data_IF_396407162075
#
_entry.id   IF_396407162075
#
_cell.length_a   1.000
_cell.length_b   1.000
_cell.length_c   1.000
_cell.angle_alpha   90.00
_cell.angle_beta   90.00
_cell.angle_gamma   90.00
#
_symmetry.space_group_name_H-M   'P 1'
#
loop_
_entity.id
_entity.type
_entity.pdbx_description
1 polymer ?
#
# COMPACT_ATOMS: atom_id res chain seq x y z
N UNK A 1 -29.63 5.27 -6.71
CA UNK A 1 -28.26 5.39 -5.84
C UNK A 1 -28.96 4.90 -4.59
N UNK A 2 -28.18 3.69 -4.05
CA UNK A 2 -28.37 3.31 -2.58
C UNK A 2 -27.98 4.82 -1.77
N UNK A 3 -28.93 5.16 -0.32
CA UNK A 3 -28.61 6.31 0.31
C UNK A 3 -27.83 5.87 1.57
N UNK A 4 -27.64 4.58 1.89
CA UNK A 4 -26.84 3.76 2.99
C UNK A 4 -25.70 4.61 3.38
N UNK A 5 -25.33 5.18 4.44
CA UNK A 5 -24.16 5.64 4.84
C UNK A 5 -22.91 4.06 5.82
N UNK A 6 -21.84 3.99 5.28
CA UNK A 6 -20.62 3.41 6.37
C UNK A 6 -20.36 3.92 7.50
N UNK A 7 -20.21 3.47 8.55
CA UNK A 7 -19.46 3.69 9.82
C UNK A 7 -18.27 2.93 9.85
N UNK A 8 -17.06 3.51 10.07
CA UNK A 8 -15.89 2.87 10.11
C UNK A 8 -15.19 3.31 11.09
N UNK A 9 -14.81 2.35 11.96
CA UNK A 9 -14.33 2.32 13.29
C UNK A 9 -13.22 1.67 12.57
N UNK A 10 -11.68 1.83 13.08
CA UNK A 10 -10.57 1.44 12.89
C UNK A 10 -9.32 1.42 13.92
N UNK A 11 -8.30 0.44 14.39
CA UNK A 11 -7.49 0.35 15.60
C UNK A 11 -6.51 0.08 14.84
N UNK A 12 -5.30 0.74 15.71
CA UNK A 12 -3.62 0.21 14.99
C UNK A 12 -2.92 -0.27 15.83
N UNK A 13 -2.43 -1.39 16.05
CA UNK A 13 -1.61 -0.91 17.76
C UNK A 13 -0.28 -0.92 17.85
N UNK A 14 -0.13 -0.37 16.06
CA UNK A 14 1.78 0.15 16.18
C UNK A 14 1.64 1.57 16.90
N UNK A 15 2.84 1.78 17.74
CA UNK A 15 3.09 2.92 18.16
C UNK A 15 3.22 4.20 17.02
N UNK A 16 2.29 5.31 17.94
CA UNK A 16 1.64 6.50 16.90
C UNK A 16 3.07 7.28 16.34
N UNK A 17 3.32 7.31 15.59
CA UNK A 17 4.61 8.16 14.49
C UNK A 17 5.85 7.32 14.48
N UNK A 18 5.86 6.12 14.57
CA UNK A 18 6.90 4.98 14.53
C UNK A 18 7.24 5.02 13.24
N UNK A 19 7.08 5.70 12.30
CA UNK A 19 7.31 5.83 11.20
C UNK A 19 7.31 4.48 10.44
N UNK A 20 6.08 3.73 10.70
CA UNK A 20 5.21 2.34 9.69
C UNK A 20 4.48 2.83 9.52
N UNK A 21 4.11 2.17 8.14
CA UNK A 21 2.84 1.98 6.91
C UNK A 21 1.77 2.39 7.35
N UNK A 22 0.96 2.99 8.07
CA UNK A 22 -0.05 2.88 8.65
C UNK A 22 -1.15 3.41 7.92
N UNK A 23 -0.71 4.33 6.70
CA UNK A 23 -2.26 4.03 6.14
C UNK A 23 -2.05 2.83 4.72
N UNK A 24 -0.73 1.93 4.66
CA UNK A 24 -1.02 0.61 3.69
C UNK A 24 -2.01 -0.34 4.18
N UNK A 25 -1.28 -0.56 5.66
CA UNK A 25 -2.63 -1.29 6.20
C UNK A 25 -3.90 -1.19 6.65
N UNK A 26 -4.16 -0.06 7.08
CA UNK A 26 -5.17 0.79 7.06
C UNK A 26 -6.38 0.44 6.02
N UNK A 27 -6.20 1.14 5.07
CA UNK A 27 -6.39 1.06 3.55
C UNK A 27 -6.62 -0.13 2.78
N UNK A 28 -5.82 -1.04 3.75
CA UNK A 28 -6.05 -2.80 2.73
C UNK A 28 -7.21 -3.16 3.95
N UNK A 29 -7.11 -3.19 4.84
CA UNK A 29 -8.59 -3.25 6.05
C UNK A 29 -9.77 -2.66 5.45
N UNK A 30 -9.68 -1.64 5.54
CA UNK A 30 -10.94 -1.01 4.88
C UNK A 30 -11.45 -1.57 3.80
N UNK A 31 -10.63 -1.57 2.64
CA UNK A 31 -10.71 -2.23 1.53
C UNK A 31 -11.41 -4.01 1.55
N UNK A 32 -11.52 -4.52 2.92
CA UNK A 32 -11.62 -6.01 2.58
C UNK A 32 -12.67 -6.01 3.62
N UNK A 33 -12.70 -4.92 4.90
CA UNK A 33 -13.81 -4.74 5.71
C UNK A 33 -15.32 -4.50 4.66
N UNK A 34 -14.75 -3.38 3.73
CA UNK A 34 -16.06 -2.93 3.00
C UNK A 34 -16.69 -3.32 1.98
N UNK A 35 -15.96 -4.41 1.30
CA UNK A 35 -16.15 -5.45 0.31
C UNK A 35 -16.98 -6.62 1.14
N UNK A 36 -16.53 -6.86 2.22
CA UNK A 36 -17.16 -7.97 3.05
C UNK A 36 -18.97 -7.59 3.26
N UNK A 37 -18.79 -6.04 4.22
CA UNK A 37 -19.76 -5.89 4.44
C UNK A 37 -20.38 -5.52 3.82
N UNK A 38 -20.65 -5.17 2.29
CA UNK A 38 -21.28 -5.42 0.65
C UNK A 38 -21.45 -6.44 -0.01
N UNK A 39 -21.16 -7.67 0.72
CA UNK A 39 -21.37 -9.20 0.29
C UNK A 39 -20.90 -9.13 -1.18
N UNK A 40 -19.44 -8.22 -1.64
CA UNK A 40 -19.09 -7.87 -2.86
C UNK A 40 -17.86 -8.99 -2.72
N UNK A 41 -17.43 -10.13 -3.78
CA UNK A 41 -16.81 -11.06 -3.95
C UNK A 41 -15.97 -10.83 -4.69
N UNK A 42 -14.79 -10.04 -4.48
CA UNK A 42 -13.73 -9.48 -4.93
C UNK A 42 -12.53 -10.72 -4.87
N UNK A 43 -11.99 -10.86 -5.82
CA UNK A 43 -10.51 -12.08 -6.36
C UNK A 43 -9.59 -10.61 -5.30
N UNK A 44 -8.45 -11.29 -4.30
CA UNK A 44 -7.58 -10.50 -4.19
C UNK A 44 -6.66 -9.59 -5.08
N UNK A 45 -6.84 -9.92 -6.34
CA UNK A 45 -6.03 -9.02 -7.38
C UNK A 45 -6.97 -7.62 -7.47
N UNK A 46 -8.96 -7.88 -7.46
CA UNK A 46 -9.38 -6.93 -7.58
C UNK A 46 -9.48 -5.80 -6.11
N UNK A 47 -9.05 -6.98 -5.18
CA UNK A 47 -9.60 -6.22 -3.76
C UNK A 47 -8.03 -5.43 -3.90
N UNK A 48 -6.62 -5.88 -4.33
CA UNK A 48 -5.39 -5.06 -4.48
C UNK A 48 -5.86 -3.65 -5.22
N UNK A 49 -6.67 -3.67 -5.93
CA UNK A 49 -7.08 -2.09 -7.17
C UNK A 49 -7.41 -1.52 -5.83
N UNK A 50 -8.81 -2.20 -5.52
CA UNK A 50 -9.73 -1.27 -4.64
C UNK A 50 -8.67 -0.55 -3.86
N UNK A 51 -7.81 -1.33 -2.18
CA UNK A 51 -6.58 -0.90 -1.65
C UNK A 51 -5.98 0.46 -1.83
N UNK A 52 -5.24 -0.20 -2.91
CA UNK A 52 -4.59 0.78 -3.97
C UNK A 52 -5.17 2.61 -4.31
N UNK A 53 -6.54 2.62 -4.43
CA UNK A 53 -6.77 3.94 -4.46
C UNK A 53 -7.04 4.53 -3.30
N UNK A 54 -6.82 4.10 -1.87
CA UNK A 54 -6.48 4.76 -1.04
C UNK A 54 -4.88 5.37 -0.35
N UNK A 55 -4.53 4.45 -1.13
CA UNK A 55 -2.97 4.19 -0.69
C UNK A 55 -2.36 3.38 -1.45
N UNK A 56 -1.12 3.90 -2.46
CA UNK A 56 -0.40 2.55 -3.24
C UNK A 56 0.15 1.59 -2.85
N UNK A 57 0.56 2.05 -1.45
CA UNK A 57 0.96 0.46 -0.97
C UNK A 57 0.24 -0.46 -0.35
N UNK A 58 -1.32 0.20 -0.35
CA UNK A 58 -1.72 -0.85 0.38
C UNK A 58 -1.96 -2.00 -0.21
N UNK A 59 -2.15 -2.05 -1.63
CA UNK A 59 -2.65 -3.15 -2.75
C UNK A 59 -1.38 -4.54 -2.28
N UNK A 60 -0.30 -4.20 -1.70
CA UNK A 60 0.84 -4.80 -1.57
C UNK A 60 -0.06 -5.92 -0.06
N UNK A 61 -0.85 -5.11 0.82
CA UNK A 61 -1.06 -5.54 2.00
C UNK A 61 -2.18 -6.66 2.19
N UNK A 62 -2.78 -7.07 0.85
CA UNK A 62 -4.28 -7.64 0.72
C UNK A 62 -3.38 -9.30 0.68
N UNK A 63 -1.47 -9.11 0.76
CA UNK A 63 -1.00 -10.62 0.85
C UNK A 63 -0.44 -10.57 1.69
N UNK A 64 0.01 -12.02 2.16
CA UNK A 64 1.50 -12.25 2.77
C UNK A 64 2.63 -12.52 1.96
N UNK A 65 3.21 -12.70 2.72
CA UNK A 65 4.53 -13.17 2.46
C UNK A 65 5.34 -12.10 1.32
N UNK A 66 5.94 -12.41 0.24
CA UNK A 66 6.83 -11.31 -0.01
C UNK A 66 5.96 -11.26 -1.85
N UNK A 67 5.33 -9.63 -1.67
CA UNK A 67 4.36 -8.98 -2.18
C UNK A 67 5.19 -8.11 -3.26
N UNK A 68 5.16 -7.75 -5.07
CA UNK A 68 4.86 -7.29 -5.98
C UNK A 68 4.09 -6.13 -6.42
N UNK A 69 3.97 -4.80 -6.48
CA UNK A 69 2.74 -4.18 -7.06
C UNK A 69 3.89 -4.28 -8.36
N UNK A 70 2.71 -4.94 -9.51
CA UNK A 70 2.76 -4.28 -10.68
C UNK A 70 2.59 -2.73 -11.37
N UNK A 71 3.30 -2.23 -11.60
CA UNK A 71 3.34 -0.40 -11.80
C UNK A 71 2.69 -0.18 -12.91
N UNK A 72 2.02 -1.38 -13.72
CA UNK A 72 0.58 -0.98 -15.23
C UNK A 72 1.75 -0.28 -16.24
N UNK A 73 0.95 -0.31 -17.31
CA UNK A 73 0.93 -0.01 -18.51
C UNK A 73 0.29 1.28 -19.20
N UNK A 74 -1.55 1.11 -18.34
CA UNK A 74 -2.22 1.06 -19.61
C UNK A 74 -2.61 2.41 -18.34
N UNK A 75 -3.36 3.97 -19.10
CA UNK A 75 -3.41 4.70 -18.59
C UNK A 75 -4.52 5.05 -17.37
N UNK A 76 -5.49 4.04 -17.42
CA UNK A 76 -6.78 3.54 -17.10
C UNK A 76 -6.38 2.97 -15.42
N UNK A 77 -5.10 2.78 -15.14
CA UNK A 77 -4.36 2.11 -14.03
C UNK A 77 -4.65 0.44 -13.60
N UNK A 78 -6.01 -0.24 -14.51
CA UNK A 78 -6.83 -1.30 -14.24
C UNK A 78 -5.14 -2.88 -14.66
N UNK A 79 -4.15 -2.76 -14.50
CA UNK A 79 -3.25 -3.22 -14.74
C UNK A 79 -2.40 -2.70 -13.64
N UNK A 80 -2.44 -2.07 -12.61
CA UNK A 80 -2.04 -1.69 -11.38
C UNK A 80 -2.30 -2.75 -10.41
N UNK A 81 -1.82 -3.70 -10.32
CA UNK A 81 -2.17 -5.10 -8.93
C UNK A 81 -1.15 -5.25 -8.45
N UNK A 82 -0.94 -6.09 -7.04
CA UNK A 82 -0.32 -7.00 -6.31
C UNK A 82 -0.66 -7.64 -7.12
N UNK A 83 0.66 -8.82 -6.90
CA UNK A 83 0.51 -10.04 -6.93
C UNK A 83 1.45 -10.94 -5.74
N UNK A 84 0.92 -12.20 -5.16
CA UNK A 84 2.18 -12.90 -4.06
C UNK A 84 2.90 -13.44 -5.55
N UNK A 85 4.72 -12.88 -4.75
CA UNK A 85 5.36 -13.91 -5.56
C UNK A 85 5.66 -15.28 -5.03
N UNK A 86 5.70 -15.31 -2.98
CA UNK A 86 5.83 -16.14 -2.16
C UNK A 86 4.98 -15.97 -1.02
N UNK A 87 4.54 -17.11 -0.42
CA UNK A 87 3.38 -17.15 0.81
C UNK A 87 4.17 -16.57 1.66
N UNK A 88 3.98 -16.80 2.98
CA UNK A 88 4.79 -16.09 3.98
C UNK A 88 5.56 -17.43 4.83
N UNK A 89 5.01 -18.81 4.16
CA UNK A 89 5.64 -19.68 4.97
C UNK A 89 7.48 -20.23 4.38
N UNK A 90 7.08 -19.57 2.91
CA UNK A 90 8.69 -19.94 1.87
C UNK A 90 9.97 -19.52 2.87
N UNK A 91 9.75 -18.49 3.62
CA UNK A 91 10.90 -17.95 4.62
C UNK A 91 10.37 -17.59 6.00
N UNK A 92 11.21 -18.03 6.55
CA UNK A 92 10.67 -17.69 7.73
C UNK A 92 11.95 -17.00 8.70
N UNK A 93 11.42 -15.89 8.32
CA UNK A 93 11.83 -14.20 8.62
C UNK A 93 12.10 -13.67 9.43
N UNK A 94 12.76 -13.24 10.66
CA UNK A 94 12.32 -12.50 11.64
C UNK A 94 12.75 -11.13 11.44
N UNK A 95 12.18 -10.01 11.71
CA UNK A 95 12.17 -8.40 11.86
C UNK A 95 12.56 -7.76 12.46
N UNK A 96 13.12 -6.99 13.42
CA UNK A 96 13.50 -6.36 14.04
C UNK A 96 13.12 -4.87 13.52
N UNK A 97 11.98 -4.04 14.30
CA UNK A 97 12.23 -2.62 14.28
C UNK A 97 12.57 -1.62 15.17
N UNK A 98 13.50 -0.84 14.97
CA UNK A 98 14.11 0.27 15.94
C UNK A 98 13.35 1.59 15.57
N UNK A 99 12.76 1.86 16.60
CA UNK A 99 12.28 3.17 16.90
C UNK A 99 13.34 4.13 16.90
N UNK A 100 13.74 5.16 16.04
CA UNK A 100 14.58 6.34 16.34
C UNK A 100 14.08 7.00 16.98
N UNK A 101 12.66 7.62 16.62
CA UNK A 101 11.88 8.93 16.59
C UNK A 101 10.57 8.31 16.83
N UNK A 102 9.68 9.16 17.85
CA UNK A 102 8.30 8.93 18.02
C UNK A 102 7.57 10.10 17.26
N UNK A 103 8.58 11.03 17.08
CA UNK A 103 7.32 12.66 15.93
C UNK A 103 7.00 11.76 14.87
N UNK A 104 5.80 12.87 14.33
CA UNK A 104 5.22 12.49 12.99
C UNK A 104 6.87 13.37 12.09
N UNK A 105 6.73 12.73 10.93
CA UNK A 105 7.50 13.67 9.78
C UNK A 105 7.08 14.89 9.26
N UNK A 106 7.88 15.70 9.59
CA UNK A 106 8.00 17.20 9.20
C UNK A 106 7.29 17.10 8.03
N UNK A 107 7.45 16.08 6.90
CA UNK A 107 6.87 16.38 5.29
C UNK A 107 6.66 14.92 5.32
N UNK A 108 5.54 14.95 4.69
CA UNK A 108 4.68 13.65 4.56
C UNK A 108 5.02 12.54 3.64
N UNK A 109 4.30 11.53 2.87
CA UNK A 109 5.39 10.91 1.75
C UNK A 109 4.88 11.09 0.74
N UNK A 110 3.49 11.46 0.53
CA UNK A 110 2.94 12.11 -0.73
C UNK A 110 3.64 13.53 -0.72
N UNK A 111 4.01 14.40 -0.22
CA UNK A 111 4.46 15.49 -0.64
C UNK A 111 5.94 15.06 -0.94
N UNK A 112 6.60 14.28 -0.12
CA UNK A 112 8.12 14.36 -0.30
C UNK A 112 8.48 13.21 -1.43
N UNK A 113 7.31 12.48 -1.59
CA UNK A 113 7.78 11.66 -3.24
C UNK A 113 7.42 12.70 -4.21
N UNK A 114 6.32 13.72 -4.20
CA UNK A 114 6.30 14.77 -5.07
C UNK A 114 7.38 15.66 -5.87
N UNK A 115 7.92 15.98 -4.53
CA UNK A 115 9.19 16.55 -4.74
C UNK A 115 9.78 16.33 -4.73
N UNK A 116 10.85 15.31 -4.58
CA UNK A 116 11.66 14.27 -4.96
C UNK A 116 11.58 13.94 -6.66
N UNK A 117 10.03 13.59 -6.79
CA UNK A 117 9.84 13.52 -8.24
C UNK A 117 10.00 14.84 -9.77
N UNK A 118 9.93 15.72 -9.00
CA UNK A 118 9.60 17.29 -9.88
C UNK A 118 11.47 17.83 -9.94
N UNK A 119 11.86 17.99 -8.51
CA UNK A 119 12.97 18.73 -8.36
C UNK A 119 14.36 17.31 -8.10
N UNK A 120 14.30 16.31 -7.85
CA UNK A 120 15.96 15.76 -7.95
C UNK A 120 16.20 15.50 -8.94
N UNK A 121 17.35 15.52 -9.56
CA UNK A 121 17.68 15.89 -10.77
C UNK A 121 18.30 14.35 -10.27
N UNK A 122 18.49 13.44 -9.84
CA UNK A 122 18.86 11.82 -10.03
C UNK A 122 17.19 11.33 -10.27
N UNK A 123 16.27 11.56 -9.93
CA UNK A 123 14.99 10.79 -10.55
C UNK A 123 15.02 9.94 -11.22
N UNK A 124 15.14 10.76 -12.84
CA UNK A 124 14.61 10.00 -13.97
C UNK A 124 16.05 9.00 -14.06
N UNK A 125 16.97 9.32 -13.73
CA UNK A 125 17.65 8.24 -13.82
C UNK A 125 17.72 7.05 -13.21
N UNK A 126 17.31 7.18 -11.66
CA UNK A 126 16.73 6.25 -11.01
C UNK A 126 15.11 5.46 -11.11
N UNK A 127 14.61 5.98 -11.91
CA UNK A 127 13.07 5.49 -12.31
C UNK A 127 13.82 4.57 -13.54
N UNK A 128 14.93 5.08 -14.76
CA UNK A 128 15.15 4.80 -15.58
C UNK A 128 15.66 3.36 -15.30
N UNK A 129 16.62 3.29 -13.95
CA UNK A 129 17.07 1.47 -14.13
C UNK A 129 15.90 1.00 -13.30
N UNK A 130 14.96 1.32 -13.11
CA UNK A 130 13.57 0.39 -12.53
C UNK A 130 13.39 -0.34 -13.81
N UNK A 131 13.76 -0.31 -14.98
CA UNK A 131 13.51 -1.30 -15.96
C UNK A 131 14.46 -2.30 -16.89
N UNK A 132 15.64 -1.97 -16.02
CA UNK A 132 16.81 -2.92 -16.44
C UNK A 132 17.17 -3.92 -15.66
N UNK A 133 15.62 -4.55 -14.60
CA UNK A 133 15.95 -6.11 -14.03
C UNK A 133 14.84 -6.75 -14.27
#
# INVERSE_FOLDING_TARGET
GDSTHAEVVSENNFPTGAGLASSASGFAALAVAATEAMELHYSARELSQLARQGSGSAARSIFGGFVEMKRGEKLDGSDVYAIQLKDERYWQLDMLILITAEQEKEIGSTEGMTLTARTSPYYPSWVASSFTD
#
